data_IF_850145229341
#
_entry.id   IF_850145229341
#
_cell.length_a   1.000
_cell.length_b   1.000
_cell.length_c   1.000
_cell.angle_alpha   90.00
_cell.angle_beta   90.00
_cell.angle_gamma   90.00
#
_symmetry.space_group_name_H-M   'P 1'
#
loop_
_entity.id
_entity.type
_entity.pdbx_description
1 polymer ?
#
# COMPACT_ATOMS: atom_id res chain seq x y z
N UNK A 1 8.05 -25.41 -10.16
CA UNK A 1 8.45 -23.98 -9.98
C UNK A 1 6.83 -23.28 -10.52
N UNK A 2 6.40 -22.23 -8.93
CA UNK A 2 5.56 -21.41 -9.54
C UNK A 2 5.82 -20.10 -9.78
N UNK A 3 5.39 -19.86 -10.90
CA UNK A 3 5.58 -18.42 -11.68
C UNK A 3 4.26 -17.34 -10.87
N UNK A 4 5.04 -16.23 -10.64
CA UNK A 4 4.15 -15.08 -10.31
C UNK A 4 4.46 -13.42 -11.22
N UNK A 5 3.38 -13.17 -11.71
CA UNK A 5 3.91 -11.95 -12.11
C UNK A 5 3.63 -10.47 -11.13
N UNK A 6 4.43 -10.04 -12.17
CA UNK A 6 4.67 -8.16 -10.73
C UNK A 6 5.16 -7.49 -12.29
N UNK A 7 4.43 -6.73 -11.41
CA UNK A 7 4.21 -5.32 -12.46
C UNK A 7 4.66 -3.83 -11.50
N UNK A 8 4.99 -2.58 -12.48
CA UNK A 8 4.85 -1.30 -11.98
C UNK A 8 3.90 -1.05 -12.10
N UNK A 9 3.53 0.25 -10.66
CA UNK A 9 1.93 1.07 -11.07
C UNK A 9 2.44 2.53 -10.86
N UNK A 10 3.66 2.95 -11.48
CA UNK A 10 4.22 4.14 -12.23
C UNK A 10 5.18 3.90 -12.94
N UNK A 11 5.34 5.04 -13.92
CA UNK A 11 6.34 5.00 -14.97
C UNK A 11 7.58 5.45 -13.87
N UNK A 12 8.91 5.19 -14.54
CA UNK A 12 9.92 5.41 -14.46
C UNK A 12 10.85 5.67 -15.70
N UNK A 13 11.56 6.77 -15.21
CA UNK A 13 13.08 7.56 -15.93
C UNK A 13 14.10 6.86 -15.59
N UNK A 14 14.52 6.05 -16.98
CA UNK A 14 15.90 5.79 -17.03
C UNK A 14 17.02 6.87 -16.60
N UNK A 15 18.02 6.29 -16.38
CA UNK A 15 19.46 6.81 -16.29
C UNK A 15 20.34 6.89 -17.21
N UNK A 16 20.58 7.57 -18.01
CA UNK A 16 21.58 7.10 -19.29
C UNK A 16 22.81 7.70 -18.29
N UNK A 17 24.05 6.31 -18.42
CA UNK A 17 24.96 6.34 -17.78
C UNK A 17 26.43 6.49 -18.99
N UNK A 18 25.82 6.99 -20.11
CA UNK A 18 26.35 6.85 -21.25
C UNK A 18 26.42 5.63 -22.26
N UNK A 19 26.57 4.30 -21.49
CA UNK A 19 27.17 2.59 -22.19
C UNK A 19 25.70 1.88 -21.71
N UNK A 20 25.19 2.49 -20.88
CA UNK A 20 24.20 1.99 -20.31
C UNK A 20 22.91 2.53 -19.98
N UNK A 21 21.99 1.99 -19.89
CA UNK A 21 20.26 2.37 -19.62
C UNK A 21 20.07 2.13 -18.40
N UNK A 22 20.31 2.41 -17.42
CA UNK A 22 19.45 1.54 -16.17
C UNK A 22 18.27 2.06 -15.45
N UNK A 23 17.25 1.56 -14.75
CA UNK A 23 16.17 1.98 -14.10
C UNK A 23 16.50 1.19 -12.93
N UNK A 24 16.97 1.86 -11.62
CA UNK A 24 17.39 1.74 -10.58
C UNK A 24 16.34 1.48 -9.33
N UNK A 25 16.38 0.88 -8.59
CA UNK A 25 14.92 0.65 -7.21
C UNK A 25 13.67 1.11 -7.77
N UNK A 26 13.27 0.10 -8.76
CA UNK A 26 12.04 0.41 -8.98
C UNK A 26 11.17 -0.95 -8.40
N UNK A 27 10.21 -0.29 -7.73
CA UNK A 27 9.18 -1.19 -7.11
C UNK A 27 8.16 -1.76 -8.11
N UNK A 28 8.43 -3.03 -7.76
CA UNK A 28 7.43 -4.24 -8.63
C UNK A 28 5.80 -4.73 -7.25
N UNK A 29 5.18 -4.49 -7.94
CA UNK A 29 4.07 -5.42 -7.69
C UNK A 29 3.50 -6.17 -7.76
N UNK A 30 3.71 -7.53 -6.73
CA UNK A 30 2.81 -8.93 -7.65
C UNK A 30 1.35 -8.66 -7.92
N UNK A 31 0.82 -9.21 -8.67
CA UNK A 31 -0.88 -9.65 -9.00
C UNK A 31 -0.85 -9.13 -10.78
N UNK A 32 -1.96 -8.58 -10.59
CA UNK A 32 -2.67 -8.60 -12.50
C UNK A 32 -2.88 -7.04 -12.23
N UNK A 33 -2.99 -5.87 -13.35
CA UNK A 33 -3.61 -4.78 -13.56
C UNK A 33 -5.26 -5.05 -13.80
N UNK A 34 -6.15 -4.98 -13.16
CA UNK A 34 -7.56 -4.82 -13.39
C UNK A 34 -7.94 -3.63 -13.58
N UNK A 35 -8.85 -2.97 -14.52
CA UNK A 35 -9.21 -1.50 -15.42
C UNK A 35 -10.46 -2.05 -14.82
N UNK A 36 -11.33 -0.82 -14.44
CA UNK A 36 -12.60 -1.27 -14.14
C UNK A 36 -13.27 0.44 -14.70
N UNK A 37 -13.94 0.50 -15.60
CA UNK A 37 -14.81 1.92 -16.03
C UNK A 37 -16.13 1.83 -15.49
N UNK A 38 -16.64 2.74 -15.08
CA UNK A 38 -18.49 3.50 -14.33
C UNK A 38 -18.43 4.57 -15.35
N UNK A 39 -19.86 4.80 -15.64
CA UNK A 39 -20.48 5.77 -16.41
C UNK A 39 -20.84 6.57 -15.24
N UNK A 40 -21.01 7.55 -15.22
CA UNK A 40 -22.19 8.69 -13.49
C UNK A 40 -23.04 8.73 -14.25
N UNK A 41 -23.97 8.90 -12.98
CA UNK A 41 -25.01 9.16 -13.61
C UNK A 41 -25.53 10.14 -12.24
N UNK A 42 -25.51 11.18 -12.34
CA UNK A 42 -25.91 12.58 -11.76
C UNK A 42 -27.59 12.28 -10.79
N UNK A 43 -28.42 11.45 -11.21
CA UNK A 43 -29.75 10.77 -10.82
C UNK A 43 -29.77 9.92 -9.49
N UNK A 44 -28.54 9.20 -9.60
CA UNK A 44 -28.24 8.45 -8.45
C UNK A 44 -27.13 9.46 -7.52
N UNK A 45 -27.41 9.94 -6.95
CA UNK A 45 -27.01 10.84 -5.62
C UNK A 45 -26.17 10.32 -4.61
N UNK A 46 -26.07 8.98 -4.72
CA UNK A 46 -24.80 8.07 -3.63
C UNK A 46 -24.28 7.25 -4.65
N UNK A 47 -23.96 7.15 -5.84
CA UNK A 47 -23.33 6.62 -6.67
C UNK A 47 -22.35 5.65 -5.81
N UNK A 48 -21.82 4.46 -6.03
CA UNK A 48 -20.59 3.62 -5.53
C UNK A 48 -20.11 2.67 -6.52
N UNK A 49 -19.09 3.01 -6.48
CA UNK A 49 -17.94 2.49 -7.48
C UNK A 49 -16.77 1.79 -7.07
N UNK A 50 -16.99 0.37 -7.22
CA UNK A 50 -16.71 -0.76 -6.56
C UNK A 50 -15.49 -1.39 -7.00
N UNK A 51 -14.70 -1.90 -6.45
CA UNK A 51 -13.37 -3.11 -6.86
C UNK A 51 -13.96 -4.15 -6.44
N UNK A 52 -14.41 -4.49 -8.34
CA UNK A 52 -14.96 -5.75 -7.55
C UNK A 52 -14.32 -7.23 -7.63
N UNK A 53 -13.12 -7.09 -7.03
CA UNK A 53 -12.13 -8.25 -5.90
C UNK A 53 -11.97 -8.07 -5.14
N UNK A 54 -12.09 -8.85 -4.31
CA UNK A 54 -11.48 -8.60 -2.71
C UNK A 54 -9.94 -9.29 -2.55
N UNK A 55 -9.45 -9.30 -3.57
CA UNK A 55 -8.11 -9.47 -3.28
C UNK A 55 -6.88 -8.22 -4.10
N UNK A 56 -7.86 -6.96 -4.22
CA UNK A 56 -7.77 -5.45 -4.81
C UNK A 56 -6.55 -4.86 -3.83
N UNK A 57 -5.50 -4.60 -4.14
CA UNK A 57 -4.31 -4.02 -3.64
C UNK A 57 -4.65 -2.65 -3.79
N UNK A 58 -5.57 -2.27 -2.30
CA UNK A 58 -5.70 -0.51 -2.35
C UNK A 58 -5.12 0.25 -2.74
N UNK A 59 -3.88 0.04 -1.91
CA UNK A 59 -2.46 0.76 -1.82
C UNK A 59 -2.13 1.50 -3.75
N UNK A 60 -2.33 0.53 -4.54
CA UNK A 60 -1.91 0.93 -5.83
C UNK A 60 -3.02 0.97 -6.55
N UNK A 61 -4.26 1.33 -6.17
CA UNK A 61 -5.56 1.76 -6.79
C UNK A 61 -4.94 3.45 -7.74
N UNK A 62 -5.49 3.38 -8.22
CA UNK A 62 -5.41 4.95 -9.33
C UNK A 62 -6.93 5.07 -9.73
N UNK A 63 -7.43 6.70 -9.82
CA UNK A 63 -8.84 7.04 -10.34
C UNK A 63 -8.33 7.64 -10.64
N UNK A 64 -9.19 8.00 -11.60
CA UNK A 64 -8.91 8.46 -12.74
C UNK A 64 -10.53 9.11 -13.25
N UNK A 65 -10.90 10.35 -13.16
CA UNK A 65 -11.97 10.82 -13.97
C UNK A 65 -11.92 11.06 -15.50
N UNK A 66 -12.76 10.22 -16.39
CA UNK A 66 -12.72 11.08 -17.92
C UNK A 66 -13.93 11.71 -18.08
N UNK A 67 -13.30 12.77 -18.98
CA UNK A 67 -14.65 14.13 -18.95
C UNK A 67 -15.68 13.28 -19.87
N UNK A 68 -15.61 12.41 -20.83
CA UNK A 68 -17.05 11.26 -20.96
C UNK A 68 -16.87 10.60 -22.26
N UNK A 69 -17.69 9.71 -22.45
CA UNK A 69 -17.50 8.47 -23.56
C UNK A 69 -16.36 8.76 -24.82
N UNK A 70 -16.87 9.97 -25.52
CA UNK A 70 -16.16 10.78 -26.76
C UNK A 70 -14.78 11.62 -25.92
N UNK A 71 -14.85 12.31 -25.01
CA UNK A 71 -13.37 13.05 -24.56
C UNK A 71 -12.70 12.09 -23.89
N UNK A 72 -12.13 11.67 -24.12
CA UNK A 72 -11.05 10.72 -23.27
C UNK A 72 -9.72 11.72 -22.12
N UNK A 73 -9.98 13.17 -21.93
CA UNK A 73 -9.29 13.77 -21.23
C UNK A 73 -9.74 13.36 -19.68
N UNK A 74 -8.19 13.05 -19.01
CA UNK A 74 -8.70 12.24 -17.80
C UNK A 74 -8.10 13.37 -17.16
N UNK A 75 -8.57 13.64 -15.56
CA UNK A 75 -8.39 13.92 -14.39
C UNK A 75 -7.88 12.64 -13.31
N UNK A 76 -6.45 13.11 -12.51
CA UNK A 76 -6.62 12.11 -11.52
C UNK A 76 -7.24 12.59 -10.46
N UNK A 77 -7.60 11.66 -9.46
CA UNK A 77 -8.20 11.80 -7.99
C UNK A 77 -7.29 11.33 -7.13
N UNK A 78 -6.75 12.53 -6.26
CA UNK A 78 -6.17 11.63 -5.09
C UNK A 78 -7.18 11.33 -3.34
N UNK A 79 -6.36 9.98 -3.23
CA UNK A 79 -7.29 9.49 -1.66
C UNK A 79 -7.53 10.46 -1.15
N UNK A 80 -8.54 11.15 -0.36
CA UNK A 80 -8.86 11.72 1.07
C UNK A 80 -7.80 10.92 1.98
N UNK A 81 -7.05 11.71 2.81
CA UNK A 81 -6.73 11.40 4.67
C UNK A 81 -7.07 12.19 5.47
N UNK A 82 -7.43 13.29 5.25
CA UNK A 82 -7.44 14.69 6.25
C UNK A 82 -8.89 14.84 5.33
N UNK A 83 -10.16 15.42 6.05
CA UNK A 83 -11.15 16.04 5.59
C UNK A 83 -11.26 17.16 5.56
N UNK A 84 -10.22 17.88 6.74
CA UNK A 84 -9.83 19.48 7.13
C UNK A 84 -9.62 20.23 5.89
N UNK A 85 -8.15 18.99 4.99
CA UNK A 85 -7.47 19.47 3.58
C UNK A 85 -8.60 20.13 2.50
N UNK A 86 -9.94 19.81 2.73
CA UNK A 86 -10.36 19.77 1.12
C UNK A 86 -11.54 20.48 0.96
N UNK A 87 -11.63 21.17 0.06
CA UNK A 87 -12.30 22.35 -0.55
C UNK A 87 -13.59 21.51 -1.71
N UNK A 88 -14.27 22.32 -2.87
CA UNK A 88 -15.43 21.88 -3.17
C UNK A 88 -14.76 21.68 -4.79
N UNK A 89 -13.31 22.21 -4.83
CA UNK A 89 -12.80 22.34 -6.39
C UNK A 89 -11.35 21.09 -6.31
N UNK A 90 -11.25 20.21 -4.91
CA UNK A 90 -10.24 19.57 -4.43
C UNK A 90 -10.32 17.94 -5.05
N UNK A 91 -10.11 17.86 -6.65
CA UNK A 91 -10.43 16.35 -7.13
C UNK A 91 -9.66 15.48 -6.59
N UNK A 92 -10.86 14.75 -5.34
CA UNK A 92 -10.00 13.61 -3.85
C UNK A 92 -11.91 12.50 -4.28
N UNK A 93 -10.95 11.52 -3.94
CA UNK A 93 -11.97 10.53 -3.81
C UNK A 93 -12.23 10.22 -2.08
N UNK A 94 -12.81 9.08 -2.12
CA UNK A 94 -13.04 8.46 -0.53
C UNK A 94 -13.08 6.81 -0.60
N UNK A 95 -12.44 6.55 0.30
CA UNK A 95 -12.32 4.57 -0.23
C UNK A 95 -12.79 4.33 1.12
N UNK A 96 -13.96 2.76 1.06
CA UNK A 96 -14.11 2.51 2.33
C UNK A 96 -14.13 0.88 2.24
N UNK A 97 -14.01 -0.07 2.41
CA UNK A 97 -14.17 -1.29 2.41
C UNK A 97 -15.87 -1.58 2.94
N UNK A 98 -16.82 -2.60 2.42
CA UNK A 98 -17.81 -2.88 2.62
C UNK A 98 -17.94 -4.36 3.32
N UNK A 99 -17.83 -5.56 2.17
CA UNK A 99 -18.27 -6.58 2.73
C UNK A 99 -17.19 -7.75 2.15
N UNK A 100 -16.64 -8.75 3.02
CA UNK A 100 -16.01 -9.98 2.64
C UNK A 100 -14.51 -8.99 1.75
N UNK A 101 -14.34 -7.89 2.18
CA UNK A 101 -12.90 -7.22 1.49
C UNK A 101 -13.27 -6.51 0.65
N UNK A 102 -14.21 -6.47 -0.16
CA UNK A 102 -14.80 -5.53 -1.01
C UNK A 102 -14.66 -3.99 -0.63
N UNK A 103 -14.01 -3.05 -1.80
CA UNK A 103 -13.76 -1.84 -1.55
C UNK A 103 -14.46 -0.98 -2.68
N UNK A 104 -14.95 -0.07 -2.22
CA UNK A 104 -15.83 1.42 -2.85
C UNK A 104 -15.13 2.39 -2.77
N UNK A 105 -15.30 3.07 -3.42
CA UNK A 105 -14.90 4.44 -4.06
C UNK A 105 -16.51 5.25 -4.27
N UNK A 106 -16.21 6.40 -3.80
CA UNK A 106 -16.86 8.06 -3.90
C UNK A 106 -15.88 8.63 -3.59
N UNK A 107 -17.04 10.03 -4.47
CA UNK A 107 -16.81 11.34 -4.76
C UNK A 107 -17.37 12.09 -3.64
N UNK A 108 -17.14 13.70 -3.65
CA UNK A 108 -17.31 14.65 -2.71
C UNK A 108 -18.85 15.43 -3.93
N UNK A 109 -19.54 15.58 -2.88
CA UNK A 109 -20.94 16.75 -3.25
C UNK A 109 -20.71 17.45 -4.10
N UNK A 110 -19.38 18.56 -4.24
CA UNK A 110 -19.21 19.80 -4.47
C UNK A 110 -19.23 20.33 -3.19
N UNK A 111 -19.43 19.96 -2.56
CA UNK A 111 -18.97 21.08 -0.88
C UNK A 111 -17.90 20.53 0.12
N UNK A 112 -17.38 19.21 -0.22
CA UNK A 112 -16.42 18.43 0.18
C UNK A 112 -16.00 17.35 -0.42
N UNK A 113 -15.26 18.08 -1.41
CA UNK A 113 -14.61 17.43 -2.65
C UNK A 113 -15.30 17.71 -3.82
N UNK A 114 -14.58 17.68 -5.17
CA UNK A 114 -15.13 18.36 -6.72
C UNK A 114 -16.53 17.08 -6.68
N UNK A 115 -17.61 17.20 -7.09
CA UNK A 115 -18.23 16.36 -7.26
C UNK A 115 -18.55 16.12 -9.18
N UNK A 116 -19.13 14.81 -9.61
CA UNK A 116 -18.58 14.12 -10.70
C UNK A 116 -19.90 14.66 -11.18
N UNK A 117 -19.76 15.01 -12.71
CA UNK A 117 -21.03 15.14 -14.02
C UNK A 117 -21.27 14.18 -14.49
N UNK A 118 -22.69 14.56 -14.98
CA UNK A 118 -23.72 12.94 -15.49
C UNK A 118 -22.22 13.32 -17.15
N UNK A 119 -22.40 11.56 -17.39
CA UNK A 119 -21.49 11.33 -18.35
C UNK A 119 -20.11 11.25 -18.28
N UNK A 120 -19.50 12.24 -17.16
CA UNK A 120 -18.33 11.36 -16.55
C UNK A 120 -18.16 9.59 -16.67
N UNK A 121 -16.65 9.47 -16.75
CA UNK A 121 -16.12 7.81 -16.73
C UNK A 121 -15.19 8.08 -15.88
N UNK A 122 -15.98 7.25 -14.50
CA UNK A 122 -15.10 7.05 -13.52
C UNK A 122 -13.65 5.86 -13.53
N UNK A 123 -12.42 5.81 -13.83
CA UNK A 123 -11.74 4.30 -14.49
C UNK A 123 -10.91 4.28 -13.03
N UNK A 124 -10.94 2.83 -12.78
CA UNK A 124 -10.35 2.36 -11.65
C UNK A 124 -9.58 1.68 -11.87
N UNK A 125 -8.22 1.71 -11.64
CA UNK A 125 -7.06 0.59 -11.79
C UNK A 125 -6.33 0.19 -10.86
N UNK A 126 -6.05 -1.09 -10.58
CA UNK A 126 -5.44 -1.52 -9.06
C UNK A 126 -5.16 -2.75 -9.81
N UNK A 127 -4.48 -3.41 -8.64
CA UNK A 127 -3.54 -4.37 -8.92
C UNK A 127 -4.35 -5.48 -8.32
N UNK A 128 -4.52 -6.80 -8.73
CA UNK A 128 -5.06 -7.88 -8.03
C UNK A 128 -4.05 -8.68 -7.35
N UNK A 129 -3.67 -9.10 -6.16
CA UNK A 129 -2.86 -9.97 -5.87
C UNK A 129 -3.15 -11.41 -5.26
N UNK A 130 -2.14 -11.92 -5.29
CA UNK A 130 -2.06 -13.51 -4.96
C UNK A 130 -1.62 -13.70 -2.88
N UNK A 131 -1.94 -12.33 -2.03
CA UNK A 131 -1.68 -11.88 -1.47
C UNK A 131 -0.11 -12.49 -0.77
N UNK A 132 -0.21 -13.78 0.34
CA UNK A 132 1.27 -14.51 0.86
C UNK A 132 1.97 -14.98 -0.21
N UNK A 133 1.53 -15.52 -1.07
CA UNK A 133 1.92 -16.79 -1.90
C UNK A 133 3.15 -16.34 -3.15
N UNK A 134 3.80 -14.72 -3.36
CA UNK A 134 4.67 -14.45 -3.99
C UNK A 134 5.96 -13.77 -2.90
N UNK A 135 5.71 -14.12 -1.77
CA UNK A 135 6.15 -13.19 -1.10
C UNK A 135 7.65 -15.21 -0.54
N UNK A 136 8.77 -13.43 -0.54
CA UNK A 136 10.33 -14.61 -0.44
C UNK A 136 10.43 -14.88 -2.27
N UNK A 137 10.15 -14.92 -3.17
CA UNK A 137 10.42 -14.59 -4.67
C UNK A 137 11.65 -13.60 -4.80
N UNK A 138 12.99 -14.24 -5.38
CA UNK A 138 14.40 -13.46 -5.35
C UNK A 138 14.61 -13.94 -7.02
N UNK A 139 13.93 -14.28 -7.53
CA UNK A 139 14.41 -14.07 -8.99
C UNK A 139 13.24 -13.40 -9.43
N UNK A 140 13.98 -12.55 -10.59
CA UNK A 140 13.08 -11.68 -11.48
C UNK A 140 13.55 -11.84 -13.10
N UNK A 141 12.53 -12.11 -13.76
CA UNK A 141 12.98 -12.13 -14.99
C UNK A 141 11.98 -11.19 -15.92
N UNK A 142 12.34 -10.28 -16.51
CA UNK A 142 11.56 -9.52 -17.13
C UNK A 142 10.65 -10.13 -19.13
N UNK A 143 9.82 -9.97 -18.31
CA UNK A 143 8.26 -11.28 -19.68
C UNK A 143 8.29 -10.62 -20.51
N UNK A 144 8.98 -9.21 -20.99
CA UNK A 144 8.29 -8.30 -22.56
C UNK A 144 9.67 -7.74 -22.79
N UNK A 145 9.54 -7.25 -23.63
CA UNK A 145 10.61 -6.43 -24.88
C UNK A 145 9.72 -4.80 -24.21
N UNK A 146 11.41 -3.66 -23.33
CA UNK A 146 10.71 -2.25 -23.02
C UNK A 146 11.14 -1.39 -24.33
N UNK A 147 9.78 -0.72 -25.22
CA UNK A 147 9.95 -0.88 -26.73
C UNK A 147 10.95 -1.69 -27.28
N UNK A 148 12.09 -1.53 -28.17
CA UNK A 148 12.70 -2.46 -28.95
C UNK A 148 13.72 -3.31 -27.97
N UNK A 149 13.87 -3.07 -27.12
CA UNK A 149 15.34 -3.58 -26.42
C UNK A 149 14.42 -5.09 -25.84
N UNK A 150 15.32 -6.27 -25.83
CA UNK A 150 14.82 -7.19 -25.48
C UNK A 150 15.63 -7.95 -24.76
N UNK A 151 17.22 -7.70 -24.65
CA UNK A 151 17.81 -8.16 -23.22
C UNK A 151 18.23 -7.26 -22.65
N UNK A 152 17.05 -7.36 -21.37
CA UNK A 152 16.88 -6.63 -20.31
C UNK A 152 17.81 -7.68 -18.64
N UNK A 153 18.77 -7.13 -18.37
CA UNK A 153 19.25 -7.64 -17.31
C UNK A 153 18.58 -7.53 -16.66
N UNK A 154 18.28 -8.21 -15.15
CA UNK A 154 17.16 -7.77 -14.17
C UNK A 154 18.00 -8.28 -12.59
N UNK A 155 18.21 -7.32 -12.34
CA UNK A 155 18.68 -7.59 -10.58
C UNK A 155 18.31 -7.34 -9.61
N UNK A 156 17.81 -8.31 -8.58
CA UNK A 156 17.08 -7.84 -7.60
C UNK A 156 17.66 -7.43 -6.46
N UNK A 157 17.21 -6.48 -5.64
CA UNK A 157 17.33 -5.43 -4.60
C UNK A 157 16.92 -6.57 -3.41
N UNK A 158 15.74 -6.42 -3.40
CA UNK A 158 15.33 -7.46 -2.12
C UNK A 158 14.06 -8.40 -2.54
N UNK A 159 14.39 -9.60 -1.85
CA UNK A 159 13.14 -10.60 -1.87
C UNK A 159 11.49 -9.52 -1.71
N UNK A 160 10.70 -10.52 -2.68
CA UNK A 160 9.22 -9.83 -2.58
C UNK A 160 9.01 -9.91 -1.05
N UNK A 161 7.91 -8.93 -0.42
CA UNK A 161 7.32 -8.98 0.72
C UNK A 161 6.27 -8.41 0.79
N UNK A 162 5.43 -8.19 2.11
CA UNK A 162 4.37 -7.70 2.31
C UNK A 162 3.10 -8.06 2.06
N UNK A 163 2.82 -9.23 0.99
CA UNK A 163 1.96 -9.84 0.70
C UNK A 163 1.04 -10.18 2.58
N UNK A 164 -0.41 -10.00 2.70
CA UNK A 164 -0.56 -10.67 3.92
C UNK A 164 -2.16 -11.24 3.58
N UNK A 165 -2.47 -11.77 4.39
CA UNK A 165 -4.06 -11.92 4.82
C UNK A 165 -4.65 -10.99 4.84
N UNK A 166 -6.15 -11.15 5.06
CA UNK A 166 -7.27 -9.76 6.16
C UNK A 166 -6.71 -10.25 6.75
N UNK A 167 -6.82 -9.28 7.78
CA UNK A 167 -6.81 -9.42 9.39
C UNK A 167 -8.47 -10.11 9.97
N UNK A 168 -8.12 -11.01 10.64
CA UNK A 168 -9.01 -12.07 11.72
C UNK A 168 -10.07 -11.15 12.33
N UNK A 169 -11.53 -11.14 12.16
CA UNK A 169 -12.27 -11.29 12.90
C UNK A 169 -12.12 -11.01 14.50
N UNK A 170 -11.57 -11.76 14.88
CA UNK A 170 -11.17 -11.89 16.35
C UNK A 170 -10.07 -11.07 16.86
N UNK A 171 -8.77 -10.92 15.83
CA UNK A 171 -7.56 -9.74 15.66
C UNK A 171 -8.50 -8.80 15.90
N UNK A 172 -9.63 -8.30 15.03
CA UNK A 172 -9.80 -6.95 14.61
C UNK A 172 -10.62 -6.47 16.03
N UNK A 173 -11.17 -7.52 16.60
CA UNK A 173 -12.11 -7.36 18.04
C UNK A 173 -10.78 -6.80 18.92
N UNK A 174 -9.90 -7.63 19.48
CA UNK A 174 -9.00 -6.96 20.10
C UNK A 174 -8.03 -5.93 20.01
N UNK A 175 -7.73 -5.46 18.72
CA UNK A 175 -6.80 -4.77 18.54
C UNK A 175 -7.77 -3.24 18.48
N UNK A 176 -8.63 -3.23 17.91
CA UNK A 176 -9.28 -2.20 17.66
C UNK A 176 -9.70 -1.35 18.65
N UNK A 177 -10.25 -1.37 19.87
CA UNK A 177 -10.12 -0.83 21.34
C UNK A 177 -8.38 0.02 21.77
N UNK A 178 -7.72 -0.58 21.67
CA UNK A 178 -6.06 -0.29 21.80
C UNK A 178 -5.67 0.62 20.72
N UNK A 179 -6.07 0.66 19.21
CA UNK A 179 -5.98 1.92 18.34
C UNK A 179 -6.54 2.29 18.95
N UNK A 180 -8.27 2.59 18.77
CA UNK A 180 -8.83 3.61 19.06
C UNK A 180 -8.68 3.80 20.86
N UNK A 181 -7.67 3.54 21.79
CA UNK A 181 -7.22 4.43 22.99
C UNK A 181 -5.67 4.64 22.32
N UNK A 182 -5.47 4.34 21.74
CA UNK A 182 -3.84 5.12 21.56
C UNK A 182 -4.04 6.23 20.82
N UNK A 183 -5.16 6.76 20.25
CA UNK A 183 -5.62 8.00 19.44
C UNK A 183 -4.73 8.73 18.37
N UNK A 184 -4.39 7.42 17.49
CA UNK A 184 -2.84 7.48 17.12
C UNK A 184 -1.58 8.26 16.72
N UNK A 185 -1.30 8.19 18.68
CA UNK A 185 -0.20 8.28 19.15
C UNK A 185 0.46 7.21 19.84
N UNK A 186 1.54 6.50 19.66
CA UNK A 186 2.89 6.14 20.40
C UNK A 186 3.35 6.18 21.62
N UNK A 187 3.12 6.18 22.25
CA UNK A 187 3.52 6.62 23.66
C UNK A 187 3.57 5.90 25.02
N UNK A 188 2.90 4.55 25.16
CA UNK A 188 3.37 3.34 25.80
C UNK A 188 3.55 2.15 24.88
N UNK A 189 4.37 1.15 25.56
CA UNK A 189 5.15 -0.31 24.55
C UNK A 189 3.67 -0.44 24.10
N UNK A 190 2.55 -0.80 24.72
CA UNK A 190 1.54 -1.40 24.05
C UNK A 190 0.83 -0.73 22.91
N UNK A 191 0.97 0.86 22.50
CA UNK A 191 0.87 1.44 21.69
C UNK A 191 1.59 1.31 20.55
N UNK A 192 2.78 1.18 20.84
CA UNK A 192 3.93 0.58 19.73
C UNK A 192 3.71 -0.15 19.05
N UNK A 193 3.55 -1.34 19.96
CA UNK A 193 2.72 -3.01 19.39
C UNK A 193 1.41 -2.97 18.87
N UNK A 194 0.47 -1.76 19.13
CA UNK A 194 -0.76 -1.70 18.03
C UNK A 194 -0.12 -1.42 16.53
N UNK A 195 0.68 -0.16 16.79
CA UNK A 195 1.01 0.55 15.53
C UNK A 195 1.95 -0.69 14.48
N UNK A 196 3.10 -1.06 15.03
CA UNK A 196 3.55 -2.24 14.57
C UNK A 196 3.07 -3.18 13.75
N UNK A 197 1.37 -3.63 14.64
CA UNK A 197 1.21 -4.87 13.65
C UNK A 197 0.27 -4.40 12.81
N UNK A 198 -0.64 -3.37 12.81
CA UNK A 198 -1.24 -2.45 11.55
C UNK A 198 -0.30 -1.98 10.68
N UNK A 199 1.00 -1.50 10.33
CA UNK A 199 1.99 -1.22 9.38
C UNK A 199 2.52 -2.91 9.10
N UNK A 200 3.11 -3.80 9.83
CA UNK A 200 3.41 -5.05 9.38
C UNK A 200 2.19 -6.10 9.87
N UNK A 201 0.99 -6.54 9.07
CA UNK A 201 0.48 -7.83 9.63
C UNK A 201 0.93 -9.08 9.97
N UNK A 202 2.09 -9.28 8.92
CA UNK A 202 3.13 -10.49 9.30
C UNK A 202 3.80 -10.11 10.58
N UNK A 203 2.98 -10.15 11.38
CA UNK A 203 4.49 -10.01 12.81
C UNK A 203 3.32 -11.48 13.69
N UNK A 204 4.56 -11.78 14.31
CA UNK A 204 4.19 -13.04 15.23
C UNK A 204 4.12 -12.64 16.15
N UNK A 205 5.53 -11.72 16.78
CA UNK A 205 5.63 -11.13 18.34
C UNK A 205 6.53 -10.13 18.01
N UNK A 206 6.33 -8.92 18.63
CA UNK A 206 6.82 -7.47 19.03
C UNK A 206 7.21 -7.36 20.40
N UNK A 207 8.47 -6.80 20.76
CA UNK A 207 8.95 -6.48 21.90
C UNK A 207 9.38 -4.92 22.17
N UNK A 208 9.01 -3.79 22.52
CA UNK A 208 9.25 -2.72 22.83
C UNK A 208 10.15 -2.30 23.89
N UNK A 209 11.18 -1.74 23.90
CA UNK A 209 11.92 -1.12 25.17
C UNK A 209 12.32 0.25 25.09
N UNK A 210 12.57 0.87 25.91
CA UNK A 210 12.89 2.63 25.99
C UNK A 210 14.27 2.38 25.98
N UNK A 211 15.03 3.09 25.45
CA UNK A 211 16.83 3.60 25.44
C UNK A 211 17.17 3.46 26.56
N UNK A 212 16.77 4.00 27.65
CA UNK A 212 16.86 4.65 29.16
C UNK A 212 17.19 3.13 29.66
N UNK A 213 16.26 2.68 29.07
CA UNK A 213 16.71 0.78 29.90
C UNK A 213 17.93 0.16 30.14
N UNK A 214 18.85 0.72 29.44
CA UNK A 214 20.27 0.62 29.05
C UNK A 214 20.89 -0.70 29.19
N UNK A 215 19.68 -2.00 28.77
CA UNK A 215 20.02 -3.51 29.05
C UNK A 215 20.58 -3.95 27.98
N UNK A 216 21.75 -4.47 27.95
CA UNK A 216 22.21 -4.82 26.54
C UNK A 216 21.98 -6.17 26.70
N UNK A 217 21.11 -6.49 25.39
CA UNK A 217 20.75 -8.46 25.32
C UNK A 217 22.21 -8.49 23.91
N UNK A 218 22.82 -9.14 24.18
CA UNK A 218 23.89 -9.82 23.56
C UNK A 218 23.28 -11.12 21.88
N UNK A 219 22.33 -11.14 22.24
CA UNK A 219 21.93 -11.32 20.92
C UNK A 219 20.54 -11.11 20.16
N UNK A 220 20.23 -9.66 20.56
CA UNK A 220 19.63 -8.82 19.86
C UNK A 220 20.95 -7.62 19.56
N UNK A 221 21.74 -7.59 19.94
CA UNK A 221 22.78 -6.64 19.96
C UNK A 221 22.22 -5.17 20.01
N UNK A 222 21.84 -5.03 20.95
CA UNK A 222 21.40 -4.02 21.41
C UNK A 222 22.14 -3.53 22.63
N UNK A 223 23.22 -2.12 22.43
CA UNK A 223 23.97 -1.68 23.73
C UNK A 223 23.78 -1.49 24.72
N UNK A 224 24.71 -1.72 25.35
CA UNK A 224 24.62 -1.51 27.07
C UNK A 224 24.33 0.17 27.50
N UNK A 225 24.79 1.09 26.41
CA UNK A 225 24.84 2.27 26.95
C UNK A 225 22.99 2.87 26.99
N UNK A 226 22.92 3.62 27.39
CA UNK A 226 21.31 4.33 27.91
C UNK A 226 21.41 5.62 26.53
N UNK A 227 20.40 5.22 25.54
CA UNK A 227 20.50 6.03 24.83
C UNK A 227 18.71 6.77 25.03
N UNK A 228 17.95 8.18 25.72
CA UNK A 228 17.93 8.81 25.60
C UNK A 228 17.05 8.90 24.65
N UNK A 229 15.05 9.10 24.23
CA UNK A 229 14.60 9.33 23.36
C UNK A 229 14.35 8.61 22.29
N UNK A 230 14.97 7.39 22.35
CA UNK A 230 14.92 6.41 21.70
C UNK A 230 14.17 5.05 22.09
N UNK A 231 13.14 4.70 20.89
CA UNK A 231 12.77 3.61 20.98
C UNK A 231 13.09 2.50 20.26
N UNK A 232 13.74 0.67 21.25
CA UNK A 232 14.02 0.26 20.22
C UNK A 232 12.99 -0.64 20.06
N UNK A 233 12.88 -1.63 18.61
CA UNK A 233 11.65 -2.43 18.30
C UNK A 233 11.99 -3.26 17.66
N UNK A 234 12.16 -4.95 18.30
CA UNK A 234 12.04 -5.60 18.08
C UNK A 234 10.45 -6.91 17.50
N UNK A 235 11.10 -7.18 16.28
CA UNK A 235 10.20 -7.65 15.49
C UNK A 235 10.16 -9.18 15.29
N UNK A 236 9.28 -10.00 15.23
CA UNK A 236 9.51 -11.63 14.51
C UNK A 236 8.63 -11.46 13.67
N UNK A 237 8.71 -11.71 12.37
CA UNK A 237 7.76 -12.25 11.44
C UNK A 237 7.13 -13.43 11.06
N UNK A 238 5.85 -13.36 10.84
CA UNK A 238 5.20 -15.02 11.00
C UNK A 238 6.45 -15.26 9.67
N UNK A 239 7.00 -15.29 8.67
CA UNK A 239 7.35 -15.79 7.74
C UNK A 239 8.19 -16.38 8.44
N UNK A 240 9.28 -16.04 9.80
CA UNK A 240 11.01 -16.50 9.91
C UNK A 240 11.74 -15.74 9.56
N UNK A 241 11.61 -15.01 8.56
CA UNK A 241 12.52 -14.11 8.20
C UNK A 241 12.77 -12.93 8.73
N UNK A 242 14.43 -12.09 8.73
CA UNK A 242 14.01 -10.96 9.15
C UNK A 242 13.68 -9.97 8.22
N UNK A 243 13.31 -9.00 8.67
CA UNK A 243 12.62 -8.01 7.97
C UNK A 243 13.47 -7.37 6.99
N UNK A 244 13.13 -7.33 5.81
CA UNK A 244 13.30 -6.15 4.61
C UNK A 244 13.79 -4.67 5.19
N UNK A 245 14.72 -3.90 4.27
CA UNK A 245 15.32 -2.90 4.62
C UNK A 245 13.90 -1.93 4.26
N UNK A 246 13.26 -2.46 3.06
CA UNK A 246 11.79 -1.80 2.59
C UNK A 246 10.73 -1.79 3.70
N UNK A 247 10.61 -3.25 4.55
CA UNK A 247 9.79 -3.65 5.16
C UNK A 247 10.15 -2.28 7.16
N UNK A 248 11.30 -2.70 7.05
CA UNK A 248 11.44 -1.86 8.45
C UNK A 248 11.40 -0.14 7.92
N UNK A 249 11.76 0.39 6.91
CA UNK A 249 11.16 1.79 6.62
C UNK A 249 9.93 1.83 6.93
N UNK A 250 8.89 1.34 6.70
CA UNK A 250 7.49 1.53 6.79
C UNK A 250 7.05 1.48 8.54
N UNK A 251 8.01 1.18 9.18
CA UNK A 251 7.89 1.01 10.58
C UNK A 251 8.45 2.27 11.71
N UNK A 252 9.70 3.06 10.78
CA UNK A 252 10.07 4.17 10.92
C UNK A 252 9.45 5.62 10.35
#
# INVERSE_FOLDING_TARGET
DINYNFVTVTEFTAANTGSNIQFLGVPIYEGTFITSQYAVNSADVDQRFILTNNRADTTTLTVAVQTSATDTTTETYAKTTDISQINSTSANYFLQEVENGIHEVYFGDGVLGKSLTDGNIVVLTYVVTNRTAANRATTFINAAAIDTVIDIQVSTVEPASGGAFPETLESIKYNAPLDFASQGRCVTAEDYKTFVKRFYPNTQAVSIFGGESGSFDPVLGVSSVQEFGKVFISVKSTTGNNLTTTEKARLV
#
